data_IF_814485463863
#
_entry.id   IF_814485463863
#
_cell.length_a   1.000
_cell.length_b   1.000
_cell.length_c   1.000
_cell.angle_alpha   90.00
_cell.angle_beta   90.00
_cell.angle_gamma   90.00
#
_symmetry.space_group_name_H-M   'P 1'
#
loop_
_entity.id
_entity.type
_entity.pdbx_description
1 polymer ?
#
# COMPACT_ATOMS: atom_id res chain seq x y z
N UNK A 1 -24.65 25.12 -65.53
CA UNK A 1 -24.40 24.33 -64.99
C UNK A 1 -23.61 23.76 -64.17
N UNK A 2 -22.16 24.27 -64.63
CA UNK A 2 -21.03 23.86 -63.65
C UNK A 2 -20.93 24.81 -62.47
N UNK A 3 -21.22 26.20 -62.39
CA UNK A 3 -21.11 27.19 -61.66
C UNK A 3 -21.98 26.85 -59.74
N UNK A 4 -22.93 25.59 -60.05
CA UNK A 4 -23.86 25.13 -59.16
C UNK A 4 -22.65 24.43 -58.24
N UNK A 5 -22.20 23.40 -58.48
CA UNK A 5 -21.63 22.42 -58.04
C UNK A 5 -20.48 23.27 -56.88
N UNK A 6 -20.19 24.25 -57.40
CA UNK A 6 -18.84 24.84 -56.82
C UNK A 6 -19.45 25.77 -55.25
N UNK A 7 -20.73 25.69 -54.68
CA UNK A 7 -21.32 26.15 -53.46
C UNK A 7 -21.87 24.77 -52.79
N UNK A 8 -21.70 24.44 -53.37
CA UNK A 8 -22.44 23.11 -52.62
C UNK A 8 -20.99 22.63 -51.55
N UNK A 9 -20.32 22.30 -52.69
CA UNK A 9 -18.54 22.00 -51.79
C UNK A 9 -18.23 22.76 -50.29
N UNK A 10 -18.50 24.41 -50.29
CA UNK A 10 -18.12 25.06 -49.58
C UNK A 10 -18.99 24.95 -48.24
N UNK A 11 -20.34 24.26 -48.65
CA UNK A 11 -21.08 24.68 -47.40
C UNK A 11 -21.02 23.52 -47.03
N UNK A 12 -20.81 22.35 -47.25
CA UNK A 12 -20.17 21.17 -46.52
C UNK A 12 -18.94 20.91 -45.79
N UNK A 13 -18.25 21.96 -45.84
CA UNK A 13 -16.44 22.65 -45.29
C UNK A 13 -17.03 23.04 -44.09
N UNK A 14 -18.36 23.44 -43.83
CA UNK A 14 -18.10 24.24 -42.80
C UNK A 14 -19.00 23.90 -40.99
N UNK A 15 -19.10 22.66 -41.80
CA UNK A 15 -20.01 21.34 -40.31
C UNK A 15 -18.46 21.43 -39.13
N UNK A 16 -17.49 21.89 -39.24
CA UNK A 16 -16.09 21.90 -38.23
C UNK A 16 -16.87 22.71 -37.31
N UNK A 17 -17.87 22.03 -36.39
CA UNK A 17 -18.50 22.96 -35.33
C UNK A 17 -17.15 22.91 -34.38
N UNK A 18 -16.37 23.51 -33.79
CA UNK A 18 -15.58 24.17 -32.86
C UNK A 18 -16.63 24.59 -31.96
N UNK A 19 -16.39 23.62 -31.26
CA UNK A 19 -17.71 23.82 -29.81
C UNK A 19 -16.78 24.07 -28.41
N UNK A 20 -17.34 25.48 -29.00
CA UNK A 20 -16.77 26.45 -28.05
C UNK A 20 -15.90 26.24 -26.97
N UNK A 21 -14.22 26.08 -27.33
CA UNK A 21 -13.17 25.98 -26.94
C UNK A 21 -13.42 24.55 -26.20
N UNK A 22 -14.03 23.22 -26.84
CA UNK A 22 -14.11 22.11 -26.09
C UNK A 22 -13.60 21.39 -26.93
N UNK A 23 -12.87 19.78 -26.98
CA UNK A 23 -12.85 18.74 -27.33
C UNK A 23 -13.20 17.65 -27.06
N UNK A 24 -14.26 17.09 -27.91
CA UNK A 24 -14.55 15.99 -27.67
C UNK A 24 -14.35 14.62 -28.83
N UNK A 25 -13.48 13.64 -27.76
CA UNK A 25 -12.99 12.23 -28.96
C UNK A 25 -13.92 11.30 -28.42
N UNK A 26 -14.72 10.78 -29.66
CA UNK A 26 -16.46 10.10 -29.42
C UNK A 26 -17.39 10.30 -28.29
N UNK A 27 -17.51 11.81 -28.05
CA UNK A 27 -18.27 12.52 -27.73
C UNK A 27 -18.50 13.79 -27.93
N UNK A 28 -20.13 13.76 -28.72
CA UNK A 28 -20.74 15.19 -29.36
C UNK A 28 -20.84 16.37 -27.97
N UNK A 29 -21.37 16.06 -27.13
CA UNK A 29 -21.25 16.81 -25.63
C UNK A 29 -19.98 16.97 -24.60
N UNK A 30 -19.24 17.46 -24.95
CA UNK A 30 -17.77 17.21 -23.94
C UNK A 30 -17.88 18.19 -22.70
N UNK A 31 -18.08 17.47 -21.71
CA UNK A 31 -17.82 18.39 -20.23
C UNK A 31 -16.71 18.95 -19.58
N UNK A 32 -15.25 18.80 -20.19
CA UNK A 32 -14.54 19.59 -20.36
C UNK A 32 -13.70 20.02 -21.43
N UNK A 33 -12.45 20.94 -21.07
CA UNK A 33 -11.95 21.34 -22.21
C UNK A 33 -11.03 19.97 -23.44
N UNK A 34 -10.95 18.41 -22.71
CA UNK A 34 -10.56 17.39 -23.72
C UNK A 34 -11.72 16.10 -22.83
N UNK A 35 -12.89 15.66 -23.56
CA UNK A 35 -13.85 14.88 -23.00
C UNK A 35 -13.60 13.86 -24.53
N UNK A 36 -12.65 13.02 -23.58
CA UNK A 36 -12.15 11.50 -24.12
C UNK A 36 -13.36 10.42 -23.73
N UNK A 37 -14.97 9.91 -24.52
CA UNK A 37 -15.56 8.72 -24.71
C UNK A 37 -14.50 7.57 -24.94
N UNK A 38 -13.68 7.01 -24.27
CA UNK A 38 -13.17 5.47 -24.61
C UNK A 38 -11.64 5.21 -23.67
N UNK A 39 -10.26 5.23 -24.73
CA UNK A 39 -9.05 5.12 -24.38
C UNK A 39 -8.36 6.29 -24.79
N UNK A 40 -7.74 6.42 -23.82
CA UNK A 40 -6.40 7.34 -24.07
C UNK A 40 -5.19 6.91 -24.01
N UNK A 41 -4.29 7.03 -24.42
CA UNK A 41 -2.48 6.47 -24.72
C UNK A 41 -2.09 7.92 -24.68
N UNK A 42 -1.02 8.05 -23.59
CA UNK A 42 0.15 9.04 -24.05
C UNK A 42 1.44 8.69 -23.47
N UNK A 43 2.51 9.03 -24.24
CA UNK A 43 3.88 8.58 -23.37
C UNK A 43 4.06 9.48 -22.55
N UNK A 44 3.74 10.46 -22.41
CA UNK A 44 3.97 11.43 -20.75
C UNK A 44 2.77 12.35 -20.41
N UNK A 45 2.27 12.24 -19.09
CA UNK A 45 1.70 13.07 -18.37
C UNK A 45 2.33 14.30 -18.20
N UNK A 46 1.98 15.77 -18.41
CA UNK A 46 2.18 16.92 -17.63
C UNK A 46 0.89 17.20 -17.13
N UNK A 47 0.77 17.62 -16.35
CA UNK A 47 0.00 18.46 -15.26
C UNK A 47 0.42 19.81 -15.38
N UNK A 48 -0.28 20.90 -15.11
CA UNK A 48 0.20 22.10 -14.80
C UNK A 48 -0.62 22.04 -13.11
N UNK A 49 -0.80 23.54 -12.70
CA UNK A 49 -0.59 23.32 -11.40
C UNK A 49 -1.39 22.17 -10.82
N UNK A 50 -1.61 21.86 -9.69
CA UNK A 50 -2.30 20.70 -9.28
C UNK A 50 -2.61 21.36 -7.53
N UNK A 51 -3.69 21.96 -7.39
CA UNK A 51 -3.88 22.09 -6.20
C UNK A 51 -3.94 21.13 -5.11
N UNK A 52 -3.28 21.15 -3.88
CA UNK A 52 -3.06 20.60 -2.98
C UNK A 52 -5.13 19.72 -2.34
N UNK A 53 -4.80 18.38 -1.96
CA UNK A 53 -5.63 17.76 -1.16
C UNK A 53 -5.84 18.37 0.30
N UNK A 54 -6.92 19.07 0.57
CA UNK A 54 -7.81 19.56 2.03
C UNK A 54 -7.71 18.31 2.96
N UNK A 55 -7.51 18.59 3.84
CA UNK A 55 -7.73 17.76 5.33
C UNK A 55 -9.30 17.37 5.11
N UNK A 56 -10.55 18.11 4.18
CA UNK A 56 -11.84 17.53 4.36
C UNK A 56 -11.83 16.69 3.26
N UNK A 57 -10.98 16.47 1.69
CA UNK A 57 -11.55 15.92 1.26
C UNK A 57 -10.42 14.52 1.02
N UNK A 58 -9.57 14.41 1.71
CA UNK A 58 -8.07 13.12 2.14
C UNK A 58 -9.18 11.96 1.40
N UNK A 59 -10.51 11.71 1.83
CA UNK A 59 -11.15 10.06 1.73
C UNK A 59 -12.07 10.37 0.89
N UNK A 60 -11.62 11.34 -0.41
CA UNK A 60 -12.72 11.38 -1.76
C UNK A 60 -11.37 11.21 -2.73
N UNK A 61 -10.02 10.76 -2.43
CA UNK A 61 -8.93 10.49 -3.31
C UNK A 61 -8.66 8.93 -3.59
N UNK A 62 -8.45 8.53 -4.47
CA UNK A 62 -7.61 7.15 -4.49
C UNK A 62 -6.32 7.29 -5.98
N UNK A 63 -5.63 6.31 -5.10
CA UNK A 63 -4.35 6.20 -6.07
C UNK A 63 -4.78 5.00 -7.26
N UNK A 64 -4.54 5.84 -8.15
CA UNK A 64 -3.46 5.33 -9.47
C UNK A 64 -2.70 4.57 -9.68
N UNK A 65 -2.43 3.48 -10.26
CA UNK A 65 -1.66 2.62 -10.62
C UNK A 65 -1.34 2.40 -12.22
N UNK A 66 -0.32 2.34 -12.78
CA UNK A 66 0.06 1.78 -13.46
C UNK A 66 0.54 0.23 -13.99
N UNK A 67 -0.33 -0.87 -14.51
CA UNK A 67 0.12 -1.79 -14.85
C UNK A 67 1.69 -2.28 -15.57
N UNK A 68 2.60 -3.11 -15.25
CA UNK A 68 3.62 -2.80 -16.03
C UNK A 68 3.09 -4.13 -16.72
N UNK A 69 2.20 -4.90 -16.45
CA UNK A 69 2.14 -5.70 -17.81
C UNK A 69 0.69 -5.75 -18.89
N UNK A 70 -0.28 -4.49 -19.35
CA UNK A 70 -0.80 -4.43 -19.88
C UNK A 70 -0.89 -2.55 -20.25
N UNK A 71 0.15 -1.77 -19.49
CA UNK A 71 0.26 0.06 -19.57
C UNK A 71 -0.66 0.19 -18.85
N UNK A 72 -2.13 -0.50 -18.86
CA UNK A 72 -3.18 0.16 -18.27
C UNK A 72 -3.15 0.97 -16.45
N UNK A 73 -4.13 2.17 -16.61
CA UNK A 73 -3.58 2.70 -15.21
C UNK A 73 -5.11 2.08 -14.64
N UNK A 74 -5.06 1.93 -13.25
CA UNK A 74 -5.99 0.97 -12.37
C UNK A 74 -5.88 2.19 -11.40
N UNK A 75 -7.25 2.04 -10.88
CA UNK A 75 -7.58 2.52 -8.97
C UNK A 75 -7.16 1.94 -7.98
N UNK A 76 -6.47 1.83 -7.05
CA UNK A 76 -6.42 1.45 -5.45
C UNK A 76 -7.42 1.75 -5.02
N UNK A 77 -8.94 1.03 -4.64
CA UNK A 77 -9.49 0.90 -3.80
C UNK A 77 -9.86 0.04 -3.03
N UNK A 78 -9.31 1.19 -1.33
CA UNK A 78 -9.16 -0.26 -0.56
C UNK A 78 -10.40 -0.49 0.15
N UNK A 79 -11.45 -0.21 0.02
CA UNK A 79 -12.86 -0.22 0.62
C UNK A 79 -13.47 -1.63 -0.48
N UNK A 80 -12.74 -1.63 -1.35
CA UNK A 80 -13.09 -3.43 -2.10
C UNK A 80 -12.47 -4.59 -1.43
N UNK A 81 -13.24 -5.49 -1.19
CA UNK A 81 -12.57 -6.58 -0.17
C UNK A 81 -11.59 -7.54 -1.23
N UNK A 82 -11.51 -7.17 -2.84
CA UNK A 82 -10.76 -7.92 -3.40
C UNK A 82 -9.69 -6.73 -4.12
N UNK A 83 -9.33 -5.51 -3.60
CA UNK A 83 -8.14 -4.54 -3.94
C UNK A 83 -7.46 -4.80 -2.88
N UNK A 84 -6.20 -5.11 -3.33
CA UNK A 84 -4.84 -4.73 -2.44
C UNK A 84 -4.84 -3.66 -2.27
N UNK A 85 -4.93 -2.98 -0.78
CA UNK A 85 -4.21 -1.90 -0.39
C UNK A 85 -3.15 -2.04 -0.75
N UNK A 86 -2.20 -0.57 -0.45
CA UNK A 86 -0.79 -0.33 -0.26
C UNK A 86 -0.21 -0.57 1.06
N UNK A 87 -1.25 -1.06 2.17
CA UNK A 87 -1.03 -1.93 3.13
C UNK A 87 -2.25 -1.98 3.96
N UNK A 88 -2.22 -3.01 4.43
CA UNK A 88 -3.07 -3.75 5.48
C UNK A 88 -2.62 -4.20 6.57
N UNK A 89 -3.75 -3.54 7.62
CA UNK A 89 -3.70 -3.94 9.05
C UNK A 89 -4.75 -4.63 9.37
N UNK A 90 -4.03 -6.17 9.71
CA UNK A 90 -4.87 -7.25 10.57
C UNK A 90 -4.43 -7.66 11.72
N UNK A 91 -5.42 -7.92 12.65
CA UNK A 91 -5.16 -8.13 14.46
C UNK A 91 -5.25 -9.80 14.13
N UNK A 92 -4.63 -10.52 14.89
CA UNK A 92 -4.07 -11.80 14.78
C UNK A 92 -4.78 -11.81 16.72
N UNK A 93 -5.55 -12.58 17.16
CA UNK A 93 -5.56 -13.19 18.39
C UNK A 93 -5.93 -14.25 18.78
N UNK A 94 -4.48 -14.52 19.55
CA UNK A 94 -4.02 -16.28 19.69
C UNK A 94 -4.29 -16.26 20.89
N UNK A 95 -5.78 -17.03 20.95
CA UNK A 95 -6.42 -17.29 22.54
C UNK A 95 -6.40 -18.96 22.93
N UNK A 96 -6.30 -19.24 24.28
CA UNK A 96 -6.22 -20.52 24.86
C UNK A 96 -4.18 -20.95 24.56
N UNK A 97 -3.14 -19.99 24.66
CA UNK A 97 -1.98 -20.47 24.25
C UNK A 97 -1.47 -21.02 25.66
N UNK A 98 -0.28 -21.59 25.64
CA UNK A 98 0.37 -22.21 26.63
C UNK A 98 0.56 -21.38 27.62
N UNK A 99 0.61 -20.55 28.57
CA UNK A 99 0.34 -19.63 29.56
C UNK A 99 0.81 -18.31 28.59
N UNK A 100 1.66 -17.77 28.31
CA UNK A 100 1.88 -16.80 27.92
C UNK A 100 3.12 -16.66 26.69
N UNK A 101 3.61 -18.06 26.37
CA UNK A 101 4.46 -18.63 25.38
C UNK A 101 3.63 -19.11 24.16
N UNK A 102 3.84 -18.25 22.63
CA UNK A 102 3.52 -18.29 21.40
C UNK A 102 5.05 -18.85 20.52
N UNK A 103 5.38 -20.28 20.89
CA UNK A 103 6.77 -20.18 19.49
C UNK A 103 6.74 -20.29 18.47
N UNK A 104 5.77 -20.49 17.79
CA UNK A 104 5.53 -20.27 16.43
C UNK A 104 3.90 -20.08 16.27
N UNK A 105 3.08 -18.98 15.53
CA UNK A 105 1.70 -18.75 14.89
C UNK A 105 2.49 -18.81 12.93
N UNK A 106 1.94 -19.65 12.57
CA UNK A 106 1.88 -19.29 11.30
C UNK A 106 0.71 -18.90 10.35
N UNK A 107 1.41 -17.62 9.77
CA UNK A 107 -0.27 -16.57 9.63
C UNK A 107 -0.18 -17.20 8.07
N UNK A 108 0.56 -17.72 7.36
CA UNK A 108 0.34 -18.11 5.89
C UNK A 108 0.48 -17.20 5.01
N UNK A 109 0.76 -16.15 5.13
CA UNK A 109 1.53 -15.13 4.80
C UNK A 109 3.01 -15.56 3.54
N UNK A 110 2.47 -15.34 2.28
CA UNK A 110 3.76 -15.40 1.57
C UNK A 110 4.82 -14.43 1.63
N UNK A 111 6.31 -14.98 2.33
CA UNK A 111 7.14 -13.46 2.91
C UNK A 111 7.66 -13.38 1.33
N UNK A 112 7.38 -14.43 0.55
CA UNK A 112 8.29 -13.50 -1.04
C UNK A 112 7.21 -12.24 -1.52
N UNK A 113 6.03 -12.33 -1.16
CA UNK A 113 5.27 -11.47 -1.82
C UNK A 113 4.99 -10.47 -0.97
N UNK A 114 4.98 -10.37 0.17
CA UNK A 114 4.62 -9.83 1.42
C UNK A 114 5.56 -9.66 2.38
N UNK A 115 5.64 -7.95 3.14
CA UNK A 115 6.64 -7.49 4.02
C UNK A 115 5.35 -7.86 5.06
N UNK A 116 5.74 -7.94 6.57
CA UNK A 116 5.08 -8.01 7.64
C UNK A 116 5.53 -7.93 8.91
N UNK A 117 5.37 -6.91 9.68
CA UNK A 117 5.52 -5.78 10.16
C UNK A 117 4.87 -5.88 11.65
N UNK A 118 5.41 -6.20 13.55
CA UNK A 118 4.28 -6.25 14.28
C UNK A 118 4.23 -4.26 14.58
N UNK A 119 3.28 -3.86 14.70
CA UNK A 119 2.67 -2.75 15.19
C UNK A 119 3.01 -2.87 16.55
N UNK A 120 1.93 -3.65 17.35
CA UNK A 120 2.08 -3.76 18.28
C UNK A 120 1.68 -5.13 18.83
N UNK A 121 1.78 -5.55 20.31
CA UNK A 121 1.37 -6.55 20.42
C UNK A 121 1.49 -6.58 21.89
N UNK A 122 0.07 -7.42 22.86
CA UNK A 122 -0.37 -7.54 24.32
C UNK A 122 -0.77 -8.63 24.42
N UNK A 123 -0.81 -9.04 25.77
CA UNK A 123 -1.14 -9.94 26.63
C UNK A 123 -2.47 -10.16 27.73
N UNK A 124 -3.09 -10.62 27.28
CA UNK A 124 -4.78 -10.06 28.09
C UNK A 124 -4.58 -10.70 29.57
N UNK A 125 -3.33 -11.49 30.38
CA UNK A 125 -3.31 -11.97 31.73
C UNK A 125 -2.18 -10.63 32.05
N UNK A 126 -2.54 -11.01 33.80
CA UNK A 126 -0.94 -10.80 34.38
C UNK A 126 0.09 -11.93 34.74
N UNK A 127 1.19 -11.63 33.93
CA UNK A 127 2.32 -12.41 34.56
C UNK A 127 3.00 -12.05 35.97
N UNK A 128 3.02 -13.08 36.80
CA UNK A 128 3.91 -13.24 38.04
C UNK A 128 5.30 -13.38 38.09
N UNK A 129 5.84 -12.91 38.72
CA UNK A 129 7.64 -12.31 38.73
C UNK A 129 7.60 -11.67 39.76
N UNK A 130 8.69 -11.48 40.06
CA UNK A 130 9.50 -10.81 41.09
C UNK A 130 10.08 -9.63 40.55
N UNK A 131 10.11 -9.34 39.29
CA UNK A 131 10.91 -8.46 38.08
C UNK A 131 10.26 -7.86 37.19
N UNK A 132 10.46 -6.41 36.75
CA UNK A 132 9.52 -6.75 36.03
C UNK A 132 10.02 -7.16 34.64
N UNK A 133 8.55 -7.90 34.06
CA UNK A 133 8.92 -9.13 33.29
C UNK A 133 8.34 -7.85 31.49
N UNK A 134 9.14 -8.05 30.76
CA UNK A 134 9.62 -7.54 29.11
C UNK A 134 8.91 -8.39 28.01
N UNK A 135 7.70 -8.09 27.43
CA UNK A 135 7.32 -9.01 26.59
C UNK A 135 8.71 -9.05 25.27
N UNK A 136 9.07 -10.22 24.45
CA UNK A 136 9.64 -10.52 23.39
C UNK A 136 8.24 -10.80 23.01
N UNK A 137 8.43 -10.17 21.63
CA UNK A 137 7.52 -10.67 20.19
C UNK A 137 7.73 -9.77 19.15
N UNK A 138 7.86 -11.08 18.13
CA UNK A 138 8.07 -10.54 16.93
C UNK A 138 7.07 -11.10 15.78
N UNK A 139 7.96 -11.13 14.41
CA UNK A 139 7.57 -11.73 13.35
C UNK A 139 9.02 -12.59 12.66
N UNK A 140 8.81 -13.35 12.19
CA UNK A 140 10.47 -14.13 11.29
C UNK A 140 9.65 -14.84 10.14
N UNK A 141 10.48 -14.72 9.05
CA UNK A 141 10.02 -15.80 7.85
C UNK A 141 11.00 -17.18 7.97
N UNK A 142 10.32 -18.33 8.07
CA UNK A 142 10.42 -19.65 7.74
C UNK A 142 9.80 -20.24 6.77
N UNK A 143 10.56 -20.86 5.85
CA UNK A 143 9.71 -21.72 5.01
C UNK A 143 8.90 -20.68 3.81
N UNK A 144 9.53 -19.39 3.61
CA UNK A 144 8.54 -18.78 2.98
C UNK A 144 7.17 -18.16 3.42
N UNK A 145 7.13 -18.64 4.61
CA UNK A 145 5.75 -17.61 5.49
C UNK A 145 6.21 -16.97 6.65
N UNK A 146 5.21 -15.88 6.87
CA UNK A 146 5.49 -15.54 8.01
C UNK A 146 4.92 -16.09 9.28
N UNK A 147 5.57 -16.12 10.58
CA UNK A 147 5.83 -17.05 11.85
C UNK A 147 5.66 -15.51 12.59
N UNK A 148 4.58 -15.43 13.47
CA UNK A 148 4.27 -14.82 15.04
C UNK A 148 4.72 -15.46 15.92
N UNK A 149 5.92 -15.20 16.76
CA UNK A 149 5.65 -15.50 18.10
C UNK A 149 5.81 -14.36 19.48
N UNK A 150 5.83 -14.90 20.90
CA UNK A 150 6.02 -14.32 21.70
C UNK A 150 6.22 -15.16 22.72
N UNK A 151 6.64 -14.07 23.64
CA UNK A 151 6.71 -14.56 25.55
C UNK A 151 7.20 -13.97 26.24
N UNK A 152 6.93 -13.79 27.54
CA UNK A 152 7.32 -13.09 28.71
C UNK A 152 8.82 -14.28 29.15
N UNK A 153 10.24 -13.78 28.62
CA UNK A 153 11.10 -14.57 29.72
C UNK A 153 10.98 -14.32 31.23
N UNK A 154 11.64 -15.50 31.09
CA UNK A 154 11.80 -15.73 32.75
C UNK A 154 11.06 -15.36 34.10
N UNK A 155 9.32 -15.18 33.11
CA UNK A 155 8.47 -15.42 33.81
C UNK A 155 6.89 -15.83 33.58
N UNK A 156 5.60 -16.25 34.04
CA UNK A 156 4.68 -17.23 33.40
C UNK A 156 3.10 -16.63 33.59
N UNK A 157 2.56 -16.52 33.10
CA UNK A 157 1.12 -16.52 32.92
C UNK A 157 0.93 -17.19 34.33
N UNK A 158 -0.40 -16.87 35.26
CA UNK A 158 -1.00 -18.19 35.88
C UNK A 158 -1.73 -19.24 35.62
N UNK A 159 -2.14 -18.65 34.06
CA UNK A 159 -3.27 -19.18 33.34
C UNK A 159 -3.12 -18.75 32.32
N UNK A 160 -3.41 -19.49 30.71
CA UNK A 160 -3.40 -19.45 29.40
C UNK A 160 -4.30 -18.54 29.38
N UNK A 161 -4.02 -17.56 28.34
CA UNK A 161 -4.50 -16.60 27.85
C UNK A 161 -4.14 -15.80 26.49
N UNK A 162 -4.45 -14.85 25.81
CA UNK A 162 -4.48 -14.33 24.53
C UNK A 162 -3.82 -13.43 24.17
N UNK A 163 -2.57 -13.65 22.99
CA UNK A 163 -1.97 -12.71 22.83
C UNK A 163 -2.58 -11.94 21.60
N UNK A 164 -2.58 -10.83 21.55
CA UNK A 164 -3.30 -9.81 20.19
C UNK A 164 -2.16 -9.23 20.13
N UNK A 165 -1.97 -9.33 18.57
CA UNK A 165 -1.01 -9.21 17.44
C UNK A 165 -1.44 -7.70 16.49
N UNK A 166 -1.16 -6.63 16.30
CA UNK A 166 -1.42 -5.88 15.21
C UNK A 166 -0.33 -5.73 14.29
N UNK A 167 -0.59 -6.22 13.44
CA UNK A 167 0.49 -6.36 12.10
C UNK A 167 -0.06 -5.48 10.88
N UNK A 168 0.97 -4.59 10.37
CA UNK A 168 1.33 -4.54 9.07
C UNK A 168 1.95 -5.34 8.03
N UNK A 169 0.77 -5.02 6.66
CA UNK A 169 1.27 -5.84 5.36
C UNK A 169 1.57 -5.23 4.66
N UNK A 170 2.84 -5.21 4.26
CA UNK A 170 3.13 -4.49 2.66
C UNK A 170 3.23 -5.49 1.70
N UNK A 171 2.96 -5.05 0.35
CA UNK A 171 3.07 -5.79 -0.26
C UNK A 171 4.54 -5.82 -1.46
N UNK A 172 5.44 -6.44 -1.40
CA UNK A 172 6.60 -5.99 -1.86
C UNK A 172 6.52 -4.92 -3.40
N UNK A 173 6.19 -5.38 -3.61
CA UNK A 173 6.18 -4.42 -5.20
C UNK A 173 5.80 -3.39 -5.05
N UNK A 174 5.31 -2.47 -3.38
CA UNK A 174 5.43 -0.93 -3.07
C UNK A 174 6.16 -1.20 -2.48
N UNK A 175 7.29 -1.79 -1.94
CA UNK A 175 8.24 -1.79 -0.87
C UNK A 175 9.50 -1.83 -1.82
N UNK A 176 10.30 -0.98 -0.98
CA UNK A 176 11.92 -0.67 -1.38
C UNK A 176 12.46 -1.54 -0.14
N UNK A 177 13.42 -2.34 -0.60
CA UNK A 177 14.20 -3.60 0.25
C UNK A 177 15.40 -3.43 -0.16
N UNK A 178 16.25 -2.79 0.94
CA UNK A 178 17.42 -2.14 0.89
C UNK A 178 18.32 -4.03 1.33
N UNK A 179 19.75 -4.36 1.20
CA UNK A 179 20.27 -5.23 1.66
C UNK A 179 20.56 -5.28 3.24
N UNK A 180 21.26 -6.43 3.53
CA UNK A 180 21.60 -6.28 4.97
C UNK A 180 22.91 -5.65 4.84
N UNK A 181 22.68 -4.98 6.20
CA UNK A 181 23.36 -3.71 6.73
C UNK A 181 24.23 -4.51 7.56
N UNK A 182 25.64 -4.45 7.99
CA UNK A 182 27.12 -4.71 8.75
C UNK A 182 27.26 -6.14 8.34
N UNK A 183 27.51 -6.34 9.75
CA UNK A 183 27.80 -6.58 11.06
C UNK A 183 28.51 -5.42 11.36
N UNK A 184 27.88 -4.52 12.00
CA UNK A 184 28.91 -2.93 12.35
C UNK A 184 29.50 -3.76 14.19
N UNK A 185 30.79 -3.29 14.36
CA UNK A 185 31.13 -3.62 15.35
C UNK A 185 30.76 -2.38 16.28
N UNK A 186 30.30 -2.20 17.43
CA UNK A 186 30.54 -1.01 18.47
C UNK A 186 31.17 -1.58 19.56
N UNK A 187 32.03 -2.15 19.83
CA UNK A 187 33.31 -2.08 20.43
C UNK A 187 33.41 -2.20 21.71
N UNK A 188 32.32 -2.93 22.44
CA UNK A 188 31.62 -4.02 23.28
C UNK A 188 31.13 -2.42 24.20
N UNK A 189 30.99 -1.25 23.29
CA UNK A 189 30.09 -0.58 23.74
C UNK A 189 28.39 -0.58 23.60
N UNK A 190 27.92 0.27 24.66
CA UNK A 190 26.10 0.34 24.37
C UNK A 190 26.09 1.60 23.09
N UNK A 191 26.49 1.86 22.08
CA UNK A 191 26.27 3.07 21.08
C UNK A 191 27.05 2.97 19.91
N UNK A 192 26.52 2.96 19.07
CA UNK A 192 27.02 2.86 17.77
C UNK A 192 26.47 3.84 16.42
N UNK A 193 27.23 3.81 15.52
CA UNK A 193 26.51 4.86 14.01
C UNK A 193 26.68 3.92 12.71
N UNK A 194 25.84 4.09 11.95
CA UNK A 194 26.17 3.60 10.68
C UNK A 194 26.73 4.91 10.18
N UNK A 195 27.81 4.68 9.91
CA UNK A 195 29.06 5.64 8.93
C UNK A 195 28.23 5.99 7.45
N UNK A 196 27.49 5.34 6.55
CA UNK A 196 27.32 5.70 5.37
C UNK A 196 25.38 5.09 5.68
N UNK A 197 24.70 5.95 5.71
CA UNK A 197 23.38 5.60 5.94
C UNK A 197 22.74 5.81 4.41
N UNK A 198 21.56 4.89 4.17
CA UNK A 198 21.44 4.85 2.71
C UNK A 198 20.13 5.49 2.23
N UNK A 199 19.49 6.16 3.16
CA UNK A 199 18.47 7.42 3.51
C UNK A 199 19.25 8.55 3.97
N UNK A 200 19.06 9.54 3.48
CA UNK A 200 19.62 10.93 3.87
C UNK A 200 17.97 11.58 3.44
#
# INVERSE_FOLDING_TARGET
MKKLFIGSGILLGNFLFSQAGKVGINTVTPRVKLDVNGSYKSSKLITGTVPQITSTEKDRYLLLNQSTVDNRVRKIDPTQPSSPGLASIITYKLSNINLDWVEKFNTKINSNDYSVMVLSAYFDRDVTGTTTAIPSYGVKSVNNEWILYADYSEVAASSNGTWTFVCAIYPKTYVKIFPERGPFNVNSTSSGADTNPILQ
#
